data_IF_702660810139
#
_entry.id   IF_702660810139
#
_cell.length_a   1.000
_cell.length_b   1.000
_cell.length_c   1.000
_cell.angle_alpha   90.00
_cell.angle_beta   90.00
_cell.angle_gamma   90.00
#
_symmetry.space_group_name_H-M   'P 1'
#
loop_
_entity.id
_entity.type
_entity.pdbx_description
1 polymer ?
#
# COMPACT_ATOMS: atom_id res chain seq x y z
N UNK A 1 1.48 3.42 27.15
CA UNK A 1 2.34 3.76 25.98
C UNK A 1 1.14 4.28 25.12
N UNK A 2 1.60 5.68 24.64
CA UNK A 2 1.36 6.11 23.48
C UNK A 2 2.24 5.54 22.30
N UNK A 3 1.09 4.66 21.38
CA UNK A 3 1.38 4.28 20.04
C UNK A 3 1.06 5.72 19.13
N UNK A 4 2.06 6.77 18.61
CA UNK A 4 1.85 7.75 17.92
C UNK A 4 1.00 6.90 16.35
N UNK A 5 0.06 6.70 16.25
CA UNK A 5 -0.78 6.41 15.00
C UNK A 5 0.08 7.18 13.57
N UNK A 6 1.13 7.00 13.29
CA UNK A 6 1.64 8.22 12.03
C UNK A 6 0.56 7.21 10.80
N UNK A 7 -0.26 8.15 10.26
CA UNK A 7 -1.08 7.66 9.09
C UNK A 7 -0.33 7.12 8.32
N UNK A 8 -0.51 5.83 7.47
CA UNK A 8 0.05 5.19 6.46
C UNK A 8 0.22 6.40 5.04
N UNK A 9 1.45 5.88 4.74
CA UNK A 9 1.30 6.92 2.92
C UNK A 9 0.76 6.30 2.28
N UNK A 10 0.23 6.05 1.37
CA UNK A 10 -0.70 5.56 0.29
C UNK A 10 0.11 5.40 -0.83
N UNK A 11 -0.06 3.60 -0.99
CA UNK A 11 1.10 2.76 -2.53
C UNK A 11 0.20 2.80 -3.47
N UNK A 12 -1.12 2.59 -3.24
CA UNK A 12 -1.94 1.98 -4.24
C UNK A 12 -3.89 1.85 -3.62
N UNK A 13 -4.67 2.80 -3.92
CA UNK A 13 -5.86 2.27 -3.49
C UNK A 13 -6.73 1.64 -4.60
N UNK A 14 -7.75 0.71 -4.43
CA UNK A 14 -7.96 -0.54 -5.38
C UNK A 14 -9.50 -0.02 -4.87
N UNK A 15 -10.71 0.23 -5.02
CA UNK A 15 -11.83 0.36 -4.97
C UNK A 15 -12.53 -0.06 -6.26
N UNK A 16 -13.78 -0.91 -5.72
CA UNK A 16 -15.04 -1.26 -6.54
C UNK A 16 -15.77 -0.35 -7.14
N UNK A 17 -15.65 1.05 -6.91
CA UNK A 17 -16.78 1.67 -7.26
C UNK A 17 -15.93 3.25 -7.58
N UNK A 18 -14.83 3.33 -7.53
CA UNK A 18 -13.85 4.53 -8.02
C UNK A 18 -12.57 4.07 -8.89
N UNK A 19 -12.04 4.20 -9.76
CA UNK A 19 -10.75 4.37 -10.96
C UNK A 19 -9.55 3.88 -9.70
N UNK A 20 -8.80 2.65 -10.28
CA UNK A 20 -7.62 2.85 -9.78
C UNK A 20 -6.85 4.28 -9.21
N UNK A 21 -6.35 4.11 -7.93
CA UNK A 21 -5.24 5.47 -7.48
C UNK A 21 -3.86 4.47 -7.67
N UNK A 22 -2.53 4.94 -8.14
CA UNK A 22 -0.77 4.93 -7.60
C UNK A 22 -0.82 5.97 -7.07
N UNK A 23 -0.24 6.39 -6.10
CA UNK A 23 0.31 7.42 -5.52
C UNK A 23 1.55 7.78 -6.73
N UNK A 24 1.54 9.23 -6.42
CA UNK A 24 2.78 9.88 -7.20
C UNK A 24 4.20 8.99 -7.40
N UNK A 25 4.25 9.03 -6.29
CA UNK A 25 5.80 8.26 -5.47
C UNK A 25 6.16 6.90 -6.29
N UNK A 26 4.97 6.06 -6.54
CA UNK A 26 5.05 5.06 -7.04
C UNK A 26 4.41 4.73 -8.74
N UNK A 27 4.33 6.19 -9.05
CA UNK A 27 3.76 6.35 -10.86
C UNK A 27 5.31 5.49 -11.88
N UNK A 28 4.46 5.04 -12.52
CA UNK A 28 5.52 4.49 -13.55
C UNK A 28 6.71 2.79 -13.07
N UNK A 29 6.67 2.66 -11.94
CA UNK A 29 7.38 1.60 -11.49
C UNK A 29 6.36 0.84 -10.64
N UNK A 30 5.32 0.64 -10.21
CA UNK A 30 4.59 0.14 -9.41
C UNK A 30 2.97 -0.54 -10.86
N UNK A 31 3.12 -1.35 -10.93
CA UNK A 31 2.28 -2.64 -11.71
C UNK A 31 1.10 -3.57 -10.06
N UNK A 32 -0.41 -3.75 -10.73
CA UNK A 32 -0.79 -4.91 -10.03
C UNK A 32 -1.37 -5.57 -10.46
N UNK A 33 -2.16 -6.78 -10.35
CA UNK A 33 -2.83 -7.53 -10.84
C UNK A 33 -3.68 -8.25 -9.62
N UNK A 34 -5.13 -8.02 -10.20
CA UNK A 34 -6.04 -8.56 -8.94
C UNK A 34 -6.25 -10.17 -9.60
N UNK A 35 -5.68 -11.07 -8.55
CA UNK A 35 -6.34 -12.85 -8.56
C UNK A 35 -6.68 -13.37 -7.64
N UNK A 36 -8.38 -13.15 -8.18
CA UNK A 36 -9.38 -13.62 -7.32
C UNK A 36 -9.78 -12.61 -6.59
N UNK A 37 -9.14 -12.96 -4.77
CA UNK A 37 -9.39 -12.51 -3.36
C UNK A 37 -7.67 -11.77 -3.20
N UNK A 38 -6.99 -12.28 -4.39
CA UNK A 38 -5.55 -11.42 -3.92
C UNK A 38 -5.11 -10.13 -5.12
N UNK A 39 -4.96 -9.54 -4.09
CA UNK A 39 -4.09 -8.41 -4.95
C UNK A 39 -2.61 -8.51 -4.62
N UNK A 40 -2.29 -8.46 -6.20
CA UNK A 40 -0.61 -8.54 -6.40
C UNK A 40 -0.21 -7.40 -6.67
N UNK A 41 0.52 -6.33 -6.15
CA UNK A 41 1.83 -5.61 -6.50
C UNK A 41 2.93 -5.74 -6.86
N UNK A 42 3.25 -5.52 -7.94
CA UNK A 42 4.48 -5.69 -8.07
C UNK A 42 5.35 -4.22 -8.35
N UNK A 43 6.50 -3.85 -7.67
CA UNK A 43 7.19 -2.55 -7.79
C UNK A 43 8.73 -2.83 -8.13
N UNK A 44 8.93 -2.08 -9.66
CA UNK A 44 9.67 -2.08 -10.30
C UNK A 44 10.66 -1.05 -10.03
N UNK A 45 12.18 -1.09 -10.22
CA UNK A 45 12.91 -0.14 -10.36
C UNK A 45 13.48 0.07 -9.01
N UNK A 46 13.24 -1.00 -7.74
CA UNK A 46 13.38 -0.70 -6.30
C UNK A 46 14.18 0.60 -5.76
N UNK A 47 14.31 1.52 -5.35
CA UNK A 47 14.95 2.71 -4.47
C UNK A 47 15.07 2.55 -2.93
N UNK A 48 16.49 3.08 -2.74
CA UNK A 48 16.39 3.18 -1.01
C UNK A 48 15.37 3.93 -0.32
N UNK A 49 14.58 5.14 -1.01
CA UNK A 49 13.77 5.56 -0.58
C UNK A 49 12.43 4.98 -0.69
N UNK A 50 12.29 3.86 -1.16
CA UNK A 50 11.13 2.51 -0.62
C UNK A 50 11.04 1.63 0.63
N UNK A 51 12.21 1.78 1.76
CA UNK A 51 12.51 1.57 2.82
C UNK A 51 11.57 1.26 3.69
N UNK A 52 10.25 0.76 3.49
CA UNK A 52 9.40 0.35 4.51
C UNK A 52 8.75 -0.91 5.08
N UNK A 53 7.85 -0.75 5.87
CA UNK A 53 7.09 -1.57 6.03
C UNK A 53 5.76 -1.73 5.51
N UNK A 54 5.50 -2.43 4.68
CA UNK A 54 4.22 -2.35 3.64
C UNK A 54 2.96 -3.15 4.20
N UNK A 55 1.74 -2.67 4.12
CA UNK A 55 0.60 -3.25 5.20
C UNK A 55 -0.69 -3.46 4.14
N UNK A 56 -1.45 -4.53 3.78
CA UNK A 56 -2.48 -4.05 3.09
C UNK A 56 -3.41 -3.77 4.02
N UNK A 57 -4.37 -2.61 3.69
CA UNK A 57 -5.51 -2.01 4.30
C UNK A 57 -6.80 -1.76 3.58
N UNK A 58 -7.81 -2.16 4.22
CA UNK A 58 -9.23 -2.19 3.91
C UNK A 58 -10.17 -1.03 4.44
N UNK A 59 -10.71 -0.40 3.78
CA UNK A 59 -11.48 0.56 3.84
C UNK A 59 -12.94 0.37 3.94
N UNK A 60 -13.13 0.54 5.24
CA UNK A 60 -14.77 0.12 5.22
C UNK A 60 -15.70 1.45 5.03
N UNK A 61 -16.47 1.12 4.03
CA UNK A 61 -17.67 1.76 3.05
C UNK A 61 -17.93 3.13 4.25
N UNK A 62 -17.66 4.22 3.95
CA UNK A 62 -17.94 5.13 4.61
C UNK A 62 -17.52 5.83 5.69
N UNK A 63 -16.61 5.28 6.47
CA UNK A 63 -15.59 5.40 7.31
C UNK A 63 -13.65 6.14 7.22
N UNK A 64 -13.71 6.85 7.91
CA UNK A 64 -12.12 7.22 7.74
C UNK A 64 -11.62 6.23 8.46
N UNK A 65 -11.94 4.96 8.80
CA UNK A 65 -11.05 4.09 9.68
C UNK A 65 -10.83 2.98 8.63
N UNK A 66 -9.55 3.03 8.39
CA UNK A 66 -8.29 1.78 7.56
C UNK A 66 -8.25 0.50 8.60
N UNK A 67 -8.80 -0.46 8.11
CA UNK A 67 -9.06 -1.84 8.79
C UNK A 67 -7.25 -1.91 8.35
N UNK A 68 -6.36 -2.05 9.08
CA UNK A 68 -5.02 -2.43 8.44
C UNK A 68 -4.98 -3.90 8.94
N UNK A 69 -4.14 -4.40 8.26
CA UNK A 69 -3.95 -6.11 8.46
C UNK A 69 -2.57 -5.83 9.32
N UNK A 70 -3.00 -6.73 10.27
CA UNK A 70 -1.83 -6.94 11.28
C UNK A 70 -0.69 -7.40 11.26
N UNK A 71 -0.41 -7.80 9.76
CA UNK A 71 0.25 -8.44 9.45
C UNK A 71 1.07 -7.35 8.14
N UNK A 72 2.15 -7.15 7.63
CA UNK A 72 2.92 -6.39 7.06
C UNK A 72 4.28 -6.98 6.79
N UNK A 73 4.90 -6.30 5.71
CA UNK A 73 6.42 -6.70 5.21
C UNK A 73 7.05 -6.03 5.19
N UNK A 74 8.33 -6.09 5.82
CA UNK A 74 9.68 -4.87 5.42
C UNK A 74 10.18 -5.25 3.86
N UNK A 75 10.62 -4.23 3.54
CA UNK A 75 10.88 -3.98 2.12
C UNK A 75 12.34 -3.38 2.56
N UNK A 76 13.63 -3.99 2.09
CA UNK A 76 14.63 -3.48 2.37
C UNK A 76 15.61 -3.31 1.26
N UNK A 77 15.77 -1.93 0.33
CA UNK A 77 16.92 -2.23 -0.53
C UNK A 77 17.91 -1.41 -0.41
N UNK A 78 18.97 -2.15 -0.85
CA UNK A 78 20.35 -1.36 0.03
C UNK A 78 21.11 -1.29 -1.68
N UNK A 79 21.94 0.37 -1.73
CA UNK A 79 22.32 0.75 -2.73
C UNK A 79 24.08 -0.22 -3.21
#
# INVERSE_FOLDING_TARGET
LLKTHKQPEGVLCVSSQKALEIFPVFANRLEYSKEEKKLVITLHNLQQSDNDVYVCAAVLNNSFLFSVSQRGTMVMVKG
#
